data_IF_580462695200
#
_entry.id   IF_580462695200
#
_cell.length_a   1.000
_cell.length_b   1.000
_cell.length_c   1.000
_cell.angle_alpha   90.00
_cell.angle_beta   90.00
_cell.angle_gamma   90.00
#
_symmetry.space_group_name_H-M   'P 1'
#
loop_
_entity.id
_entity.type
_entity.pdbx_description
1 polymer ?
#
# COMPACT_ATOMS: atom_id res chain seq x y z
N UNK A 1 -16.91 -14.05 -3.97
CA UNK A 1 -16.52 -14.20 -4.86
C UNK A 1 -15.43 -13.74 -5.54
N UNK A 2 -14.76 -14.67 -6.61
CA UNK A 2 -13.46 -13.75 -7.05
C UNK A 2 -13.12 -13.54 -8.26
N UNK A 3 -11.82 -12.72 -8.11
CA UNK A 3 -11.46 -12.54 -9.82
C UNK A 3 -10.21 -12.37 -10.09
N UNK A 4 -9.83 -12.42 -11.57
CA UNK A 4 -8.15 -12.44 -12.02
C UNK A 4 -8.10 -11.12 -11.92
N UNK A 5 -6.68 -10.72 -12.05
CA UNK A 5 -5.80 -9.64 -12.42
C UNK A 5 -4.33 -9.67 -12.51
N UNK A 6 -4.21 -9.53 -13.63
CA UNK A 6 -2.54 -10.31 -14.03
C UNK A 6 -2.47 -11.62 -13.36
N UNK A 7 -1.77 -12.29 -12.56
CA UNK A 7 -1.55 -13.42 -12.14
C UNK A 7 -2.08 -13.68 -10.51
N UNK A 8 -3.00 -12.70 -10.24
CA UNK A 8 -3.56 -13.07 -9.18
C UNK A 8 -5.21 -13.06 -9.15
N UNK A 9 -5.64 -13.45 -7.84
CA UNK A 9 -6.93 -13.71 -7.80
C UNK A 9 -7.22 -13.22 -6.42
N UNK A 10 -8.16 -12.36 -6.85
CA UNK A 10 -8.81 -11.23 -5.86
C UNK A 10 -10.42 -11.20 -4.77
N UNK A 11 -10.85 -10.92 -3.88
CA UNK A 11 -12.15 -10.94 -4.11
C UNK A 11 -12.37 -9.60 -4.29
N UNK A 12 -14.08 -9.82 -5.34
CA UNK A 12 -14.59 -8.41 -5.75
C UNK A 12 -15.92 -8.68 -4.96
N UNK A 13 -16.39 -9.16 -4.17
CA UNK A 13 -17.45 -9.49 -3.11
C UNK A 13 -17.98 -10.47 -2.27
N UNK A 14 -18.42 -10.30 -1.00
CA UNK A 14 -18.70 -11.54 -0.12
C UNK A 14 -20.07 -11.35 -0.05
N UNK A 15 -20.74 -12.09 -0.84
CA UNK A 15 -22.29 -12.30 -0.85
C UNK A 15 -22.84 -12.82 0.58
N UNK A 16 -23.58 -12.75 1.38
CA UNK A 16 -24.73 -13.67 2.28
C UNK A 16 -25.41 -14.28 1.31
N UNK A 17 -26.32 -15.27 2.27
CA UNK A 17 -27.04 -16.35 1.64
C UNK A 17 -28.31 -15.21 0.76
N UNK A 18 -28.92 -15.62 -0.59
CA UNK A 18 -29.77 -15.15 -1.50
C UNK A 18 -29.99 -13.63 -2.01
N UNK A 19 -28.49 -13.21 -1.89
CA UNK A 19 -28.07 -11.76 -2.24
C UNK A 19 -27.27 -11.70 -3.48
N UNK A 20 -28.12 -10.87 -4.11
CA UNK A 20 -27.63 -10.63 -5.70
C UNK A 20 -26.77 -9.79 -5.35
N UNK A 21 -25.43 -9.76 -6.55
CA UNK A 21 -24.13 -9.20 -6.75
C UNK A 21 -24.52 -7.31 -6.15
N UNK A 22 -25.51 -7.10 -6.45
CA UNK A 22 -25.76 -5.83 -6.66
C UNK A 22 -25.95 -4.94 -4.87
N UNK A 23 -26.95 -6.17 -4.62
CA UNK A 23 -27.03 -5.70 -2.74
C UNK A 23 -26.12 -6.07 -2.16
N UNK A 24 -24.82 -7.05 -2.43
CA UNK A 24 -23.68 -7.38 -1.44
C UNK A 24 -23.04 -6.01 -2.03
N UNK A 25 -22.65 -5.57 -2.93
CA UNK A 25 -22.25 -4.27 -3.31
C UNK A 25 -22.80 -3.19 -2.36
N UNK A 26 -23.59 -2.92 -2.87
CA UNK A 26 -24.65 -2.26 -1.76
C UNK A 26 -24.45 -1.82 -0.40
N UNK A 27 -24.66 -3.17 0.49
CA UNK A 27 -24.50 -3.34 1.72
C UNK A 27 -22.71 -3.15 1.89
N UNK A 28 -21.83 -3.77 1.51
CA UNK A 28 -20.76 -3.73 1.89
C UNK A 28 -20.13 -1.66 1.52
N UNK A 29 -20.41 -1.45 0.81
CA UNK A 29 -20.46 -0.16 0.57
C UNK A 29 -20.68 0.58 1.80
N UNK A 30 -22.05 0.75 1.95
CA UNK A 30 -22.71 0.98 3.05
C UNK A 30 -22.00 0.71 4.36
N UNK A 31 -21.57 -0.61 4.80
CA UNK A 31 -20.71 -0.71 5.89
C UNK A 31 -19.16 -0.33 5.57
N UNK A 32 -18.59 0.43 4.54
CA UNK A 32 -17.26 1.62 4.58
C UNK A 32 -17.94 2.62 5.27
N UNK A 33 -19.31 3.35 4.49
CA UNK A 33 -19.08 4.40 4.60
C UNK A 33 -19.87 4.90 5.85
N UNK A 34 -20.01 3.83 7.26
CA UNK A 34 -21.21 4.33 8.05
C UNK A 34 -20.21 3.65 9.12
N UNK A 35 -19.59 2.41 8.88
CA UNK A 35 -18.65 1.99 10.17
C UNK A 35 -17.35 1.59 9.78
N UNK A 36 -17.27 0.42 8.86
CA UNK A 36 -15.42 -0.30 8.82
C UNK A 36 -15.69 -1.59 8.11
N UNK A 37 -15.28 -1.29 6.90
CA UNK A 37 -14.77 -2.49 5.65
C UNK A 37 -13.52 -2.42 6.05
N UNK A 38 -13.28 -4.37 5.79
CA UNK A 38 -11.57 -4.39 5.66
C UNK A 38 -11.63 -5.28 4.04
N UNK A 39 -10.10 -5.16 3.07
CA UNK A 39 -10.11 -5.74 2.10
C UNK A 39 -8.81 -6.07 2.07
N UNK A 40 -8.55 -7.51 1.44
CA UNK A 40 -7.18 -7.98 1.32
C UNK A 40 -6.60 -7.18 -0.08
N UNK A 41 -5.87 -6.62 0.22
CA UNK A 41 -4.91 -5.52 -0.90
C UNK A 41 -3.31 -6.34 -0.70
N UNK A 42 -3.31 -7.64 -0.27
CA UNK A 42 -2.29 -8.47 -1.15
C UNK A 42 -1.51 -8.31 -2.32
N UNK A 43 -2.21 -8.10 -3.32
CA UNK A 43 -2.19 -7.62 -4.60
C UNK A 43 -1.37 -7.00 -5.65
N UNK A 44 -1.59 -6.22 -4.59
CA UNK A 44 -0.90 -5.07 -5.06
C UNK A 44 0.81 -5.09 -5.03
N UNK A 45 1.36 -4.14 -6.59
CA UNK A 45 2.87 -4.40 -6.43
C UNK A 45 3.53 -4.04 -5.33
N UNK A 46 4.54 -4.22 -4.38
CA UNK A 46 5.50 -3.53 -3.96
C UNK A 46 6.71 -3.40 -4.22
N UNK A 47 7.72 -2.58 -3.84
CA UNK A 47 9.03 -2.96 -4.68
C UNK A 47 10.21 -1.76 -3.31
N UNK A 48 10.84 -2.33 -2.74
CA UNK A 48 11.62 -2.03 -1.99
C UNK A 48 12.51 -1.18 -2.51
N UNK A 49 12.81 0.12 -2.63
CA UNK A 49 13.95 0.75 -3.30
C UNK A 49 14.90 1.26 -2.24
N UNK A 50 15.73 0.99 -2.70
CA UNK A 50 17.30 1.30 -1.49
C UNK A 50 18.35 1.73 -2.08
N UNK A 51 19.03 3.17 -1.59
CA UNK A 51 20.62 3.45 -2.24
C UNK A 51 20.53 4.73 -1.55
N UNK A 52 21.58 5.41 -1.98
CA UNK A 52 21.85 6.81 -1.44
C UNK A 52 21.32 7.87 -2.96
N UNK A 53 21.27 6.81 -4.01
CA UNK A 53 20.29 8.00 -5.36
C UNK A 53 18.92 7.05 -5.46
N UNK A 54 18.35 6.61 -4.17
CA UNK A 54 16.90 6.07 -4.67
C UNK A 54 16.07 7.12 -4.68
N UNK A 55 16.72 8.48 -4.17
CA UNK A 55 15.26 9.80 -4.43
C UNK A 55 15.70 10.13 -5.73
N UNK A 56 16.71 10.30 -6.05
CA UNK A 56 16.98 10.57 -7.43
C UNK A 56 16.22 9.74 -8.65
N UNK A 57 16.86 8.29 -8.33
CA UNK A 57 16.00 6.98 -9.43
C UNK A 57 14.59 7.45 -9.56
N UNK A 58 13.91 7.73 -8.43
CA UNK A 58 12.13 7.73 -8.18
C UNK A 58 11.78 9.08 -8.99
N UNK A 59 12.52 10.28 -8.57
CA UNK A 59 12.50 11.73 -9.21
C UNK A 59 12.28 11.63 -10.48
N UNK A 60 13.45 11.01 -11.30
CA UNK A 60 13.42 10.47 -12.66
C UNK A 60 12.32 9.71 -13.47
N UNK A 61 11.54 8.85 -12.68
CA UNK A 61 10.44 7.94 -13.08
C UNK A 61 9.27 8.94 -12.83
N UNK A 62 8.56 8.83 -11.89
CA UNK A 62 7.25 9.88 -11.26
C UNK A 62 7.54 11.62 -11.66
N UNK A 63 6.31 11.72 -12.33
CA UNK A 63 6.08 13.04 -12.55
C UNK A 63 5.47 14.21 -11.17
N UNK A 64 5.94 13.21 -10.44
CA UNK A 64 5.19 14.45 -9.31
C UNK A 64 6.46 14.53 -8.19
N UNK A 65 6.64 16.31 -7.43
CA UNK A 65 7.54 16.54 -7.30
C UNK A 65 7.72 15.57 -5.75
N UNK A 66 8.62 14.12 -5.07
CA UNK A 66 8.96 13.12 -4.29
C UNK A 66 9.81 13.71 -3.74
N UNK A 67 10.95 14.60 -4.28
CA UNK A 67 12.05 14.93 -3.11
C UNK A 67 11.21 15.58 -1.78
N UNK A 68 9.89 16.44 -1.76
CA UNK A 68 9.57 16.94 -0.59
C UNK A 68 8.99 15.75 0.65
N UNK A 69 9.08 14.22 0.10
CA UNK A 69 8.56 13.45 1.05
C UNK A 69 9.99 13.62 1.93
N UNK A 70 9.54 13.47 3.32
CA UNK A 70 10.28 13.46 4.45
C UNK A 70 9.95 11.88 4.97
N UNK A 71 11.23 11.27 5.60
CA UNK A 71 10.86 10.17 6.49
C UNK A 71 9.81 9.95 7.31
N UNK A 72 9.00 8.55 7.27
CA UNK A 72 7.52 8.41 7.41
C UNK A 72 6.38 9.32 6.84
N UNK A 73 6.51 9.69 6.05
CA UNK A 73 5.20 10.27 4.93
C UNK A 73 5.78 9.53 3.62
N UNK A 74 4.47 9.58 2.80
CA UNK A 74 3.86 9.02 1.67
C UNK A 74 3.19 9.96 0.47
N UNK A 75 3.44 9.91 -0.72
CA UNK A 75 2.90 10.48 -1.47
C UNK A 75 2.41 9.64 -2.90
N UNK A 76 0.67 9.87 -2.95
CA UNK A 76 0.43 9.47 -4.53
C UNK A 76 1.23 10.04 -5.56
N UNK A 77 1.46 8.92 -6.27
CA UNK A 77 2.43 9.47 -7.59
C UNK A 77 1.65 9.13 -8.67
N UNK A 78 2.06 9.32 -9.75
CA UNK A 78 1.76 8.99 -11.05
C UNK A 78 3.38 8.64 -11.96
N UNK A 79 3.09 7.31 -12.79
CA UNK A 79 4.07 6.84 -13.56
C UNK A 79 3.56 7.04 -14.95
N UNK A 80 4.10 8.38 -16.23
CA UNK A 80 4.15 8.61 -17.38
C UNK A 80 5.27 7.42 -18.30
N UNK A 81 4.37 7.36 -19.43
CA UNK A 81 5.18 7.20 -20.23
C UNK A 81 5.84 8.21 -20.94
N UNK A 82 6.91 7.98 -22.02
CA UNK A 82 7.57 9.00 -22.67
C UNK A 82 6.43 9.95 -23.93
N UNK A 83 5.54 9.45 -24.36
CA UNK A 83 4.42 9.92 -24.89
C UNK A 83 2.91 10.88 -23.92
N UNK A 84 3.55 10.81 -22.57
CA UNK A 84 2.92 11.69 -21.37
C UNK A 84 1.70 10.80 -21.06
N UNK A 85 1.38 9.60 -21.72
CA UNK A 85 0.07 8.91 -21.07
C UNK A 85 0.68 8.57 -19.99
N UNK A 86 -0.36 8.22 -19.25
CA UNK A 86 -0.65 7.13 -17.75
C UNK A 86 -0.18 6.15 -18.14
N UNK A 87 0.54 5.45 -17.28
CA UNK A 87 1.15 3.84 -17.53
C UNK A 87 0.60 3.36 -16.89
N UNK A 88 0.96 3.86 -14.93
CA UNK A 88 0.84 3.57 -13.99
C UNK A 88 0.52 4.00 -12.81
N UNK A 89 0.14 3.61 -11.37
CA UNK A 89 -0.23 5.12 -10.54
C UNK A 89 -0.36 4.11 -8.94
N UNK A 90 0.55 4.63 -7.85
CA UNK A 90 0.55 4.48 -6.60
C UNK A 90 0.94 4.85 -5.68
N UNK A 91 1.94 4.27 -4.69
CA UNK A 91 2.27 5.51 -3.98
C UNK A 91 3.83 5.05 -3.38
N UNK A 92 4.13 5.98 -3.23
CA UNK A 92 5.45 6.31 -2.97
C UNK A 92 6.08 6.39 -1.20
N UNK A 93 6.19 5.70 -0.69
CA UNK A 93 6.64 5.94 1.30
C UNK A 93 8.30 6.20 1.46
N UNK A 94 8.46 7.39 2.13
CA UNK A 94 9.57 7.19 2.70
C UNK A 94 9.64 6.36 3.90
N UNK A 95 10.49 5.21 4.13
CA UNK A 95 10.84 4.77 5.36
C UNK A 95 11.98 4.78 5.90
N UNK A 96 13.21 5.40 5.06
CA UNK A 96 14.61 6.40 5.64
C UNK A 96 15.22 6.89 4.84
N UNK A 97 16.36 7.74 4.90
CA UNK A 97 16.81 8.73 3.72
C UNK A 97 16.98 8.01 2.32
N UNK A 98 17.23 7.02 2.74
CA UNK A 98 17.97 5.95 1.61
C UNK A 98 17.24 4.84 1.52
N UNK A 99 15.94 4.57 1.74
CA UNK A 99 14.35 3.66 1.51
C UNK A 99 13.52 4.42 1.19
N UNK A 100 12.85 3.69 0.44
CA UNK A 100 11.27 3.85 0.05
C UNK A 100 10.92 2.69 -0.13
N UNK A 101 9.08 2.44 -0.23
CA UNK A 101 8.74 1.14 -0.52
C UNK A 101 7.28 2.15 -1.71
N UNK A 102 7.96 1.45 -3.02
CA UNK A 102 6.59 2.04 -3.80
C UNK A 102 5.53 0.97 -4.09
N UNK A 103 4.50 1.22 -4.15
CA UNK A 103 3.34 0.33 -4.26
C UNK A 103 2.95 0.24 -5.77
N UNK A 104 2.28 0.07 -6.30
CA UNK A 104 1.89 -0.05 -7.83
C UNK A 104 0.39 -1.08 -8.10
N UNK A 105 -0.02 -0.85 -9.55
CA UNK A 105 -1.15 -1.22 -9.90
C UNK A 105 -0.65 -3.13 -9.96
N UNK A 106 -1.59 -3.76 -9.21
CA UNK A 106 -1.45 -5.11 -9.43
C UNK A 106 -1.26 -5.73 -11.00
N UNK A 107 -1.89 -5.45 -11.35
CA UNK A 107 -2.07 -5.89 -13.48
C UNK A 107 -0.41 -5.20 -13.59
N UNK A 108 -0.25 -4.30 -13.26
CA UNK A 108 1.59 -3.85 -14.29
C UNK A 108 2.23 -3.90 -12.89
N UNK A 109 2.57 -4.92 -12.38
CA UNK A 109 3.28 -4.60 -11.03
C UNK A 109 4.78 -5.02 -11.87
N UNK A 110 4.53 -6.54 -12.89
CA UNK A 110 5.48 -6.89 -13.00
C UNK A 110 6.50 -6.34 -14.39
N UNK A 111 5.24 -5.49 -15.41
CA UNK A 111 5.59 -4.75 -16.15
C UNK A 111 6.63 -3.80 -15.52
N UNK A 112 6.03 -2.75 -14.99
CA UNK A 112 6.30 -2.16 -14.11
C UNK A 112 8.00 -2.32 -13.49
N UNK A 113 8.28 -2.98 -12.55
CA UNK A 113 9.40 -3.37 -12.25
C UNK A 113 10.21 -4.21 -13.03
N UNK A 114 10.17 -4.72 -14.16
CA UNK A 114 11.25 -4.95 -14.85
C UNK A 114 11.90 -3.86 -15.53
N UNK A 115 10.77 -2.90 -15.98
CA UNK A 115 11.33 -1.76 -16.29
C UNK A 115 12.16 -0.63 -16.04
N UNK A 116 11.80 -0.33 -14.35
CA UNK A 116 12.62 -0.20 -13.47
C UNK A 116 13.75 -0.95 -13.47
N UNK A 117 14.31 -1.35 -13.38
CA UNK A 117 15.18 -3.00 -13.31
C UNK A 117 16.32 -2.12 -14.89
N UNK A 118 15.43 -2.17 -15.67
CA UNK A 118 16.46 -1.78 -17.34
C UNK A 118 16.39 -0.31 -17.34
N UNK A 119 15.90 0.87 -16.87
CA UNK A 119 16.54 1.81 -16.76
C UNK A 119 17.41 1.66 -15.86
N UNK A 120 18.04 0.94 -14.37
CA UNK A 120 18.78 1.21 -13.47
C UNK A 120 20.23 0.43 -14.26
N UNK A 121 19.72 -0.73 -15.37
CA UNK A 121 20.69 -1.53 -15.64
C UNK A 121 21.25 -0.46 -17.20
N UNK A 122 20.56 -0.06 -17.70
CA UNK A 122 20.86 0.30 -19.21
C UNK A 122 21.07 1.79 -19.33
N UNK A 123 20.56 2.74 -18.35
CA UNK A 123 20.33 4.19 -18.70
C UNK A 123 20.71 4.95 -17.78
N UNK A 124 20.71 4.07 -16.77
CA UNK A 124 21.14 4.65 -15.24
C UNK A 124 22.43 3.48 -14.24
N UNK A 125 23.20 3.30 -14.85
CA UNK A 125 23.97 1.99 -14.70
C UNK A 125 24.70 2.50 -13.14
N UNK A 126 25.25 4.23 -13.31
CA UNK A 126 25.85 4.78 -12.11
C UNK A 126 25.54 5.08 -10.81
N UNK A 127 24.08 5.05 -10.59
CA UNK A 127 23.31 5.06 -9.72
C UNK A 127 23.44 3.96 -8.42
N UNK A 128 23.54 4.53 -7.47
CA UNK A 128 23.50 3.85 -6.14
C UNK A 128 22.37 3.31 -5.52
N UNK A 129 21.68 2.55 -6.66
CA UNK A 129 20.43 2.31 -6.06
C UNK A 129 20.34 0.48 -5.83
N UNK A 130 19.31 -0.33 -5.26
CA UNK A 130 18.74 -1.57 -5.39
C UNK A 130 17.40 -1.44 -5.73
N UNK A 131 16.84 -2.45 -6.25
CA UNK A 131 15.20 -2.42 -6.23
C UNK A 131 14.89 -3.95 -6.20
N UNK A 132 14.11 -4.21 -5.35
CA UNK A 132 13.40 -5.42 -4.53
C UNK A 132 11.90 -5.68 -4.59
N UNK A 133 11.76 -6.46 -5.66
CA UNK A 133 10.24 -6.92 -5.37
C UNK A 133 9.65 -7.52 -4.63
N UNK A 134 9.10 -6.92 -3.40
CA UNK A 134 8.78 -7.37 -2.20
C UNK A 134 7.52 -8.25 -2.13
N UNK A 135 6.48 -7.69 -3.30
CA UNK A 135 4.82 -8.35 -3.08
C UNK A 135 4.44 -9.45 -2.32
N UNK A 136 5.47 -10.24 -2.78
CA UNK A 136 5.16 -11.79 -2.01
C UNK A 136 5.57 -11.49 -0.36
N UNK A 137 6.54 -10.86 0.02
CA UNK A 137 6.96 -10.64 1.01
C UNK A 137 5.60 -10.24 2.52
N UNK A 138 4.42 -9.32 2.06
CA UNK A 138 3.53 -8.71 2.69
C UNK A 138 2.20 -8.96 2.48
N UNK A 139 1.72 -10.02 3.55
CA UNK A 139 0.46 -9.65 3.54
C UNK A 139 -0.39 -8.25 3.81
N UNK A 140 -1.36 -7.78 3.11
CA UNK A 140 -1.92 -6.73 2.99
C UNK A 140 -3.32 -6.22 3.03
N UNK A 141 -3.93 -5.85 4.54
CA UNK A 141 -4.89 -5.77 4.58
C UNK A 141 -5.54 -4.01 4.75
N UNK A 142 -6.51 -3.63 3.65
CA UNK A 142 -7.05 -2.06 3.97
C UNK A 142 -8.26 -2.21 4.90
N UNK A 143 -8.33 -1.72 5.58
CA UNK A 143 -9.69 -1.05 6.65
C UNK A 143 -9.69 0.21 6.33
N UNK A 144 -11.46 0.36 6.41
CA UNK A 144 -11.86 1.62 5.47
C UNK A 144 -13.44 2.01 6.16
N UNK A 145 -13.58 3.23 7.06
CA UNK A 145 -14.55 3.84 7.55
C UNK A 145 -14.16 4.45 8.45
N UNK A 146 -15.46 4.69 9.05
CA UNK A 146 -14.94 5.95 10.11
C UNK A 146 -14.79 5.17 11.50
N UNK A 147 -14.95 3.96 11.74
CA UNK A 147 -14.52 3.16 12.38
C UNK A 147 -13.10 2.08 12.65
N UNK A 148 -12.28 3.03 11.53
CA UNK A 148 -11.23 2.10 10.93
C UNK A 148 -9.89 1.92 12.11
N UNK A 149 -10.09 3.73 13.07
CA UNK A 149 -8.95 3.63 13.95
C UNK A 149 -9.23 2.68 14.93
N UNK A 150 -10.41 2.95 15.63
CA UNK A 150 -10.76 2.54 16.73
C UNK A 150 -10.34 0.26 16.39
N UNK A 151 -10.89 -0.01 14.94
CA UNK A 151 -10.60 -1.25 14.43
C UNK A 151 -8.56 -1.29 14.80
N UNK A 152 -7.96 -0.42 14.00
CA UNK A 152 -6.70 -0.54 14.02
C UNK A 152 -6.32 -0.36 15.71
N UNK A 153 -6.72 0.46 16.63
CA UNK A 153 -6.26 0.14 18.23
C UNK A 153 -6.23 -0.85 18.52
N UNK A 154 -7.59 -2.06 18.16
CA UNK A 154 -7.56 -3.19 19.18
C UNK A 154 -6.53 -4.13 18.55
N UNK A 155 -6.10 -3.99 17.66
CA UNK A 155 -4.70 -4.47 16.63
C UNK A 155 -3.37 -4.39 17.70
N UNK A 156 -3.18 -3.42 18.70
CA UNK A 156 -2.36 -2.97 19.66
C UNK A 156 -0.89 -2.75 19.09
N UNK A 157 -1.00 -1.59 18.16
CA UNK A 157 0.14 -1.10 17.56
C UNK A 157 1.20 -0.37 18.46
N UNK A 158 2.55 -0.66 18.26
CA UNK A 158 3.59 -0.52 19.40
C UNK A 158 3.67 1.05 19.17
N UNK A 159 2.96 1.90 18.14
CA UNK A 159 3.02 3.45 18.27
C UNK A 159 1.40 4.41 18.50
N UNK A 160 1.75 5.34 18.31
CA UNK A 160 0.48 6.42 18.57
C UNK A 160 -0.12 6.03 17.27
N UNK A 161 -1.44 6.13 17.20
CA UNK A 161 -2.46 6.40 16.09
C UNK A 161 -3.35 7.05 15.93
N UNK A 162 -3.36 8.01 16.69
CA UNK A 162 -4.09 9.51 16.94
C UNK A 162 -4.09 10.16 15.95
N UNK A 163 -4.71 11.17 15.23
CA UNK A 163 -4.68 11.94 14.16
C UNK A 163 -3.30 12.79 14.14
N UNK A 164 -2.85 13.45 15.27
CA UNK A 164 -1.49 14.38 14.98
C UNK A 164 -0.44 13.63 15.07
N UNK A 165 -0.17 12.72 15.91
CA UNK A 165 0.80 11.70 15.48
C UNK A 165 0.77 10.69 14.47
N UNK A 166 -0.29 10.72 13.82
CA UNK A 166 -0.23 9.55 12.41
C UNK A 166 -1.46 10.32 11.16
N UNK A 167 -0.76 11.19 10.70
CA UNK A 167 -1.77 12.21 10.15
C UNK A 167 -1.69 11.17 8.56
N UNK A 168 -2.81 11.74 7.93
CA UNK A 168 -3.17 11.04 6.69
C UNK A 168 -1.51 11.10 5.98
N UNK A 169 -1.66 10.24 4.56
CA UNK A 169 -0.16 10.46 4.18
C UNK A 169 1.50 10.35 5.06
N UNK A 170 0.44 8.75 5.97
CA UNK A 170 2.04 8.98 6.77
C UNK A 170 2.30 7.41 6.77
N UNK A 171 3.26 6.83 7.18
CA UNK A 171 3.93 5.87 7.25
C UNK A 171 4.59 5.81 8.58
N UNK A 172 4.51 4.14 9.18
CA UNK A 172 4.83 3.52 10.54
C UNK A 172 5.30 2.29 10.60
N UNK A 173 6.62 1.83 10.46
CA UNK A 173 6.78 0.21 10.73
C UNK A 173 7.04 0.30 12.51
N UNK A 174 6.30 -0.88 12.77
CA UNK A 174 6.12 -1.34 13.98
C UNK A 174 5.90 -2.78 14.45
N UNK A 175 5.00 -3.21 15.23
CA UNK A 175 4.61 -4.27 15.61
C UNK A 175 3.30 -4.50 16.14
N UNK A 176 2.53 -5.49 15.36
CA UNK A 176 1.26 -5.63 16.12
C UNK A 176 1.24 -6.86 16.75
N UNK A 177 -0.07 -7.19 17.90
CA UNK A 177 -0.44 -8.22 18.19
C UNK A 177 -1.07 -9.10 17.63
N UNK A 178 -0.56 -10.66 17.53
CA UNK A 178 -1.16 -11.43 16.64
C UNK A 178 -2.10 -12.36 18.11
N UNK A 179 -3.01 -12.40 17.66
CA UNK A 179 -3.98 -13.34 18.58
C UNK A 179 -4.86 -14.26 17.78
N UNK A 180 -4.98 -15.17 18.67
CA UNK A 180 -5.46 -16.68 18.10
C UNK A 180 -6.40 -16.97 18.90
N UNK A 181 -8.07 -16.53 18.74
CA UNK A 181 -9.24 -17.21 19.53
C UNK A 181 -8.97 -16.05 20.50
N UNK A 182 -9.25 -14.77 20.53
CA UNK A 182 -8.88 -13.91 21.74
C UNK A 182 -7.53 -14.16 22.42
N UNK A 183 -6.70 -14.52 22.36
CA UNK A 183 -5.44 -14.79 23.04
C UNK A 183 -4.09 -14.66 22.18
N UNK A 184 -3.42 -13.99 23.22
CA UNK A 184 -2.26 -13.23 22.43
C UNK A 184 -1.32 -14.56 22.10
N UNK A 185 -0.57 -14.61 21.10
CA UNK A 185 0.36 -15.50 20.18
C UNK A 185 1.73 -15.15 20.28
N UNK A 186 1.71 -13.84 19.50
CA UNK A 186 3.17 -12.96 19.20
C UNK A 186 3.13 -11.59 18.81
N UNK A 187 4.10 -11.23 19.02
CA UNK A 187 3.88 -9.54 18.27
C UNK A 187 4.48 -10.36 16.27
N UNK A 188 3.90 -9.24 16.00
CA UNK A 188 3.93 -9.74 13.92
C UNK A 188 4.72 -7.95 13.68
N UNK A 189 5.90 -8.03 12.95
CA UNK A 189 6.49 -6.94 12.52
C UNK A 189 5.64 -6.25 11.41
N UNK A 190 5.18 -5.07 11.28
CA UNK A 190 4.02 -4.33 9.95
C UNK A 190 4.59 -3.19 9.76
N UNK A 191 3.88 -2.72 8.52
CA UNK A 191 4.43 -1.26 7.96
C UNK A 191 2.67 -1.14 7.96
N UNK A 192 2.45 -0.07 8.41
CA UNK A 192 1.24 0.38 8.27
C UNK A 192 1.30 1.78 7.84
N UNK A 193 0.17 2.26 6.50
CA UNK A 193 0.11 3.36 5.77
C UNK A 193 -1.15 3.94 6.40
N UNK A 194 -1.62 5.53 6.54
CA UNK A 194 -2.26 6.18 6.55
C UNK A 194 -3.05 7.10 5.17
N UNK A 195 -3.72 6.08 4.37
CA UNK A 195 -4.23 6.65 3.11
C UNK A 195 -5.31 5.65 2.99
N UNK A 196 -5.60 6.57 1.82
CA UNK A 196 -7.32 6.21 1.29
C UNK A 196 -7.44 6.31 -0.03
N UNK A 197 -8.14 4.87 -0.40
CA UNK A 197 -8.13 4.97 -1.96
C UNK A 197 -10.07 5.17 -1.91
N UNK A 198 -10.68 5.45 -1.27
CA UNK A 198 -11.93 5.57 -1.31
C UNK A 198 -12.59 7.06 -0.69
N UNK A 199 -11.45 7.79 0.14
CA UNK A 199 -11.69 9.29 0.64
C UNK A 199 -11.99 8.98 2.18
N UNK A 200 -12.61 7.78 2.58
CA UNK A 200 -13.10 7.33 3.61
C UNK A 200 -11.80 7.57 4.76
N UNK A 201 -11.63 7.83 5.83
CA UNK A 201 -10.76 7.45 7.08
C UNK A 201 -9.73 5.41 6.91
N UNK A 202 -9.12 5.53 6.44
CA UNK A 202 -8.62 4.60 5.97
C UNK A 202 -6.83 4.01 6.50
N UNK A 203 -6.59 3.01 6.83
CA UNK A 203 -5.28 2.63 6.46
C UNK A 203 -4.96 1.24 6.31
N UNK A 204 -3.78 0.99 5.17
CA UNK A 204 -3.27 -0.43 4.75
C UNK A 204 -1.98 -0.90 5.58
N UNK A 205 -2.46 -1.95 6.40
CA UNK A 205 -1.55 -2.94 6.90
C UNK A 205 -1.05 -4.12 6.73
N UNK A 206 0.51 -4.00 6.12
CA UNK A 206 0.93 -5.20 5.74
C UNK A 206 1.77 -5.52 7.04
N UNK A 207 2.07 -6.69 6.73
CA UNK A 207 2.08 -7.88 7.80
C UNK A 207 3.02 -9.47 7.13
#
# INVERSE_FOLDING_TARGET
VFQTSGDWSYSRYFPLADETMEQAIQREAHAVRNQVGCIDMSTLGKVDVKGTDALEFLSRIYCNNIEQIEPGRLRYVLMLREDGILWDDGTVAQLSVDHFLVTMTTANSSSVWRWMNRLLQMHWPDLDVQITLVSDHWASLAIAGPNARTLLQKLNPNFAIDQESFPFASVREGLLDSKFDGEFVSKVPCRIFSVSFSGELSYEINV
#
